data_IF_741443776096
#
_entry.id   IF_741443776096
#
_cell.length_a   1.000
_cell.length_b   1.000
_cell.length_c   1.000
_cell.angle_alpha   90.00
_cell.angle_beta   90.00
_cell.angle_gamma   90.00
#
_symmetry.space_group_name_H-M   'P 1'
#
loop_
_entity.id
_entity.type
_entity.pdbx_description
1 polymer ?
#
# COMPACT_ATOMS: atom_id res chain seq x y z
N UNK A 1 -62.92 15.70 55.34
CA UNK A 1 -61.90 14.60 55.02
C UNK A 1 -61.18 14.58 53.41
N UNK A 2 -60.16 15.37 53.38
CA UNK A 2 -59.76 15.55 52.85
C UNK A 2 -58.19 14.96 52.48
N UNK A 3 -58.66 13.89 51.01
CA UNK A 3 -57.39 12.91 51.13
C UNK A 3 -56.28 13.50 49.60
N UNK A 4 -54.86 13.92 50.31
CA UNK A 4 -54.10 14.20 49.67
C UNK A 4 -53.38 12.98 49.38
N UNK A 5 -53.44 13.28 47.75
CA UNK A 5 -52.72 12.96 47.11
C UNK A 5 -51.45 13.65 46.04
N UNK A 6 -50.53 12.21 47.05
CA UNK A 6 -49.08 12.55 46.34
C UNK A 6 -48.72 12.14 45.13
N UNK A 7 -48.39 12.88 44.28
CA UNK A 7 -48.24 12.25 42.55
C UNK A 7 -46.52 12.27 42.91
N UNK A 8 -46.12 11.12 42.73
CA UNK A 8 -43.97 10.62 42.75
C UNK A 8 -43.85 11.30 41.19
N UNK A 9 -43.06 12.09 41.09
CA UNK A 9 -42.37 12.41 39.92
C UNK A 9 -41.51 11.59 39.81
N UNK A 10 -41.29 10.38 39.00
CA UNK A 10 -40.13 9.23 38.50
C UNK A 10 -39.54 10.29 37.41
N UNK A 11 -37.86 10.53 37.84
CA UNK A 11 -37.16 11.27 37.07
C UNK A 11 -36.33 10.22 35.97
N UNK A 12 -36.69 9.94 34.82
CA UNK A 12 -35.87 9.07 34.32
C UNK A 12 -34.73 9.94 33.71
N UNK A 13 -33.57 9.38 34.48
CA UNK A 13 -31.93 9.51 34.17
C UNK A 13 -31.48 8.68 32.71
N UNK A 14 -31.51 9.76 31.58
CA UNK A 14 -31.00 9.14 30.52
C UNK A 14 -29.90 8.81 30.56
N UNK A 15 -29.42 7.68 30.36
CA UNK A 15 -27.82 7.44 30.71
C UNK A 15 -27.55 7.64 29.00
N UNK A 16 -26.42 7.95 28.44
CA UNK A 16 -26.09 8.89 27.53
C UNK A 16 -24.98 8.19 27.20
N UNK A 17 -25.37 6.45 26.13
CA UNK A 17 -24.47 6.00 25.83
C UNK A 17 -23.10 6.87 25.15
N UNK A 18 -21.76 6.35 26.04
CA UNK A 18 -21.02 6.78 24.98
C UNK A 18 -20.83 6.45 23.83
N UNK A 19 -20.97 7.62 22.70
CA UNK A 19 -20.58 7.17 20.94
C UNK A 19 -19.80 6.23 20.78
N UNK A 20 -19.98 5.04 20.31
CA UNK A 20 -18.88 4.32 19.91
C UNK A 20 -17.75 4.94 19.27
N UNK A 21 -17.03 4.45 20.37
CA UNK A 21 -15.25 5.26 19.44
C UNK A 21 -15.40 5.01 17.71
N UNK A 22 -15.06 5.91 16.95
CA UNK A 22 -15.02 6.05 15.29
C UNK A 22 -13.79 4.62 15.53
N UNK A 23 -14.11 3.45 14.92
CA UNK A 23 -13.05 2.89 14.64
C UNK A 23 -12.52 3.43 13.37
N UNK A 24 -11.02 3.45 13.86
CA UNK A 24 -10.26 3.80 12.88
C UNK A 24 -10.27 3.43 11.32
N UNK A 25 -10.95 3.59 10.28
CA UNK A 25 -11.41 2.90 9.35
C UNK A 25 -9.68 2.78 8.48
N UNK A 26 -8.84 1.25 8.66
CA UNK A 26 -8.32 0.58 8.03
C UNK A 26 -8.84 0.23 6.95
N UNK A 27 -7.87 1.04 6.05
CA UNK A 27 -8.44 -0.14 4.67
C UNK A 27 -7.26 -1.14 3.87
N UNK A 28 -7.73 -1.89 3.55
CA UNK A 28 -7.32 -3.01 3.13
C UNK A 28 -6.76 -3.38 1.41
N UNK A 29 -5.70 -3.02 0.97
CA UNK A 29 -5.05 -3.44 -0.47
C UNK A 29 -4.23 -4.40 -0.73
N UNK A 30 -4.43 -4.99 -1.83
CA UNK A 30 -3.75 -6.13 -2.58
C UNK A 30 -3.34 -5.82 -3.70
N UNK A 31 -2.07 -6.71 -3.79
CA UNK A 31 -1.43 -7.10 -5.39
C UNK A 31 -0.80 -8.54 -5.67
N UNK A 32 -1.47 -8.61 -6.51
CA UNK A 32 -0.66 -9.96 -7.06
C UNK A 32 0.17 -9.51 -8.64
N UNK A 33 1.42 -10.37 -8.62
CA UNK A 33 2.12 -9.90 -9.01
C UNK A 33 2.41 -11.45 -10.17
N UNK A 34 2.99 -10.24 -11.78
CA UNK A 34 3.38 -11.32 -12.88
C UNK A 34 4.17 -10.68 -13.94
N UNK A 35 4.77 -11.60 -14.31
CA UNK A 35 6.04 -10.53 -15.47
C UNK A 35 4.99 -10.23 -16.75
N UNK A 36 3.93 -10.84 -16.99
CA UNK A 36 3.16 -10.41 -18.21
C UNK A 36 2.61 -8.97 -17.88
N UNK A 37 2.64 -8.70 -16.74
CA UNK A 37 1.86 -7.30 -16.02
C UNK A 37 2.75 -5.93 -16.45
N UNK A 38 4.04 -6.43 -15.92
CA UNK A 38 5.36 -5.72 -16.42
C UNK A 38 5.43 -5.19 -17.52
N UNK A 39 5.71 -3.92 -17.47
CA UNK A 39 6.01 -2.77 -18.60
C UNK A 39 7.52 -2.53 -19.35
N UNK A 40 7.87 -2.94 -18.25
CA UNK A 40 9.15 -2.32 -18.72
C UNK A 40 10.09 -1.17 -18.52
N UNK A 41 10.92 -0.15 -18.69
CA UNK A 41 11.82 1.13 -19.01
C UNK A 41 11.96 1.56 -19.82
N UNK A 42 11.47 3.21 -20.15
CA UNK A 42 11.83 3.73 -21.43
C UNK A 42 13.38 3.51 -21.11
N UNK A 43 13.92 3.32 -22.48
CA UNK A 43 15.47 3.17 -23.02
C UNK A 43 16.00 2.14 -22.86
N UNK A 44 15.38 0.97 -21.82
CA UNK A 44 16.23 -0.38 -21.56
C UNK A 44 16.26 -1.31 -22.71
N UNK A 45 15.44 -1.46 -23.84
CA UNK A 45 15.39 -2.28 -24.64
C UNK A 45 14.22 -2.90 -24.27
N UNK A 46 13.52 -2.79 -23.03
CA UNK A 46 12.67 -4.39 -22.99
C UNK A 46 11.18 -3.96 -23.09
N UNK A 47 10.55 -4.71 -23.41
CA UNK A 47 8.89 -3.82 -24.33
C UNK A 47 8.42 -4.20 -23.80
N UNK A 48 8.21 -4.63 -22.17
CA UNK A 48 7.26 -4.96 -21.36
C UNK A 48 6.74 -6.33 -21.00
N UNK A 49 6.43 -7.09 -20.67
CA UNK A 49 5.55 -8.16 -20.58
C UNK A 49 6.74 -9.89 -20.46
N UNK A 50 7.30 -9.81 -19.13
CA UNK A 50 8.61 -10.50 -19.27
C UNK A 50 7.47 -11.75 -18.67
N UNK A 51 8.32 -12.84 -19.41
CA UNK A 51 8.36 -14.28 -19.36
C UNK A 51 8.85 -14.81 -18.06
N UNK A 52 8.28 -14.46 -16.82
CA UNK A 52 8.93 -14.89 -15.64
C UNK A 52 7.84 -16.13 -15.05
N UNK A 53 8.69 -16.75 -14.16
CA UNK A 53 8.07 -17.87 -13.11
C UNK A 53 8.04 -17.29 -11.89
N UNK A 54 8.44 -16.43 -11.30
CA UNK A 54 8.17 -14.97 -10.89
C UNK A 54 6.93 -14.88 -10.57
N UNK A 55 6.81 -14.59 -8.62
CA UNK A 55 5.38 -14.65 -8.04
C UNK A 55 5.72 -13.70 -7.01
N UNK A 56 4.61 -12.65 -6.58
CA UNK A 56 4.85 -12.09 -5.46
C UNK A 56 3.21 -11.68 -5.41
N UNK A 57 2.70 -11.66 -3.72
CA UNK A 57 1.72 -11.22 -3.29
C UNK A 57 1.83 -10.14 -2.15
N UNK A 58 1.34 -8.91 -2.84
CA UNK A 58 1.20 -7.94 -1.03
C UNK A 58 0.20 -7.65 -0.90
N UNK A 59 -0.02 -7.28 0.82
CA UNK A 59 -1.00 -6.73 1.20
C UNK A 59 -0.53 -5.16 2.30
N UNK A 60 -1.22 -4.11 1.95
CA UNK A 60 -1.43 -3.09 2.44
C UNK A 60 -2.76 -3.20 3.41
N UNK A 61 -2.19 -1.95 4.57
CA UNK A 61 -3.19 -2.05 5.58
C UNK A 61 -2.69 -0.02 5.71
N UNK A 62 -3.56 0.63 5.32
CA UNK A 62 -3.68 2.17 5.15
C UNK A 62 -4.46 2.65 6.71
N UNK A 63 -3.67 3.65 7.26
CA UNK A 63 -4.40 4.12 8.53
C UNK A 63 -4.41 5.51 8.07
N UNK A 64 -5.63 6.17 7.32
CA UNK A 64 -5.20 7.42 7.15
C UNK A 64 -5.49 8.65 8.30
N UNK A 65 -5.76 8.13 9.43
CA UNK A 65 -5.91 9.24 9.98
C UNK A 65 -4.08 9.19 11.19
N UNK A 66 -3.71 8.34 11.27
CA UNK A 66 -1.83 8.45 11.65
C UNK A 66 -1.17 8.38 10.32
N UNK A 67 -1.65 8.49 9.71
CA UNK A 67 -0.71 8.51 8.09
C UNK A 67 0.60 7.71 7.90
N UNK A 68 0.09 6.39 8.48
CA UNK A 68 0.74 5.16 7.87
C UNK A 68 0.34 4.25 6.89
N UNK A 69 1.34 2.92 6.39
CA UNK A 69 0.86 2.06 5.47
C UNK A 69 1.85 1.38 6.28
N UNK A 70 1.40 0.02 6.62
CA UNK A 70 1.67 -1.42 6.79
C UNK A 70 1.24 -2.01 5.41
N UNK A 71 3.24 -2.25 5.57
CA UNK A 71 2.78 -3.23 4.13
C UNK A 71 3.19 -4.95 4.43
N UNK A 72 3.09 -5.69 3.63
CA UNK A 72 3.74 -7.42 3.53
C UNK A 72 3.96 -7.41 2.49
N UNK A 73 5.06 -7.61 1.82
CA UNK A 73 5.35 -8.08 0.28
C UNK A 73 5.94 -9.75 0.34
N UNK A 74 5.53 -10.94 0.03
CA UNK A 74 6.07 -12.11 -0.34
C UNK A 74 6.52 -12.26 -1.62
N UNK A 75 7.33 -12.91 -2.06
CA UNK A 75 8.03 -13.11 -3.25
C UNK A 75 8.70 -14.76 -3.28
N UNK A 76 9.04 -15.44 -4.55
CA UNK A 76 9.58 -16.39 -4.96
C UNK A 76 9.61 -16.44 -6.15
N UNK A 77 10.38 -17.41 -6.67
CA UNK A 77 10.91 -17.80 -8.02
C UNK A 77 11.47 -16.97 -9.11
N UNK A 78 11.84 -15.79 -8.41
CA UNK A 78 12.25 -14.38 -9.89
C UNK A 78 13.33 -15.21 -10.08
N UNK A 79 14.04 -14.83 -11.31
CA UNK A 79 14.92 -15.14 -12.19
C UNK A 79 16.57 -14.97 -12.00
N UNK A 80 16.26 -13.65 -10.58
CA UNK A 80 17.87 -13.52 -10.64
C UNK A 80 17.67 -12.77 -9.31
N UNK A 81 18.90 -12.45 -8.64
CA UNK A 81 18.27 -11.67 -6.78
C UNK A 81 18.03 -10.45 -7.25
N UNK A 82 17.11 -10.27 -6.25
CA UNK A 82 16.60 -9.18 -6.08
C UNK A 82 17.36 -8.00 -5.79
N UNK A 83 17.20 -6.86 -6.53
CA UNK A 83 17.40 -5.24 -6.60
C UNK A 83 17.06 -4.32 -5.65
N UNK A 84 15.64 -4.23 -6.08
CA UNK A 84 14.52 -3.37 -5.42
C UNK A 84 13.39 -3.60 -5.64
N UNK A 85 12.30 -3.36 -4.77
CA UNK A 85 10.80 -3.16 -4.59
C UNK A 85 10.17 -2.16 -4.26
N UNK A 86 9.14 -1.66 -5.00
CA UNK A 86 8.56 -0.42 -4.90
C UNK A 86 7.30 -0.11 -5.10
N UNK A 87 6.18 1.00 -4.59
CA UNK A 87 5.20 1.33 -5.33
C UNK A 87 5.44 2.29 -5.91
N UNK A 88 4.84 2.49 -6.92
CA UNK A 88 4.82 3.85 -8.22
C UNK A 88 3.26 4.81 -8.17
N UNK A 89 3.42 5.69 -8.88
CA UNK A 89 2.02 6.14 -9.31
C UNK A 89 2.01 5.83 -10.79
N UNK A 90 1.33 5.45 -11.18
CA UNK A 90 0.97 5.09 -12.75
C UNK A 90 -0.19 4.27 -12.86
N UNK A 91 -0.81 4.83 -13.79
CA UNK A 91 -1.84 3.77 -14.60
C UNK A 91 -1.67 2.53 -15.09
N UNK A 92 -2.67 1.51 -14.90
CA UNK A 92 -2.37 0.21 -15.57
C UNK A 92 -1.54 0.18 -17.36
N UNK A 93 -0.56 -0.41 -17.34
CA UNK A 93 0.45 -0.78 -18.50
C UNK A 93 1.04 0.96 -18.67
N UNK A 94 1.26 1.67 -17.73
CA UNK A 94 1.55 2.40 -17.55
C UNK A 94 3.11 2.91 -16.61
N UNK A 95 4.76 3.26 -16.74
CA UNK A 95 5.60 3.37 -15.98
C UNK A 95 5.17 4.43 -15.70
N UNK A 96 5.39 4.32 -14.08
CA UNK A 96 4.76 5.67 -13.60
C UNK A 96 6.22 6.19 -12.52
N UNK A 97 6.94 7.14 -11.81
CA UNK A 97 7.67 7.37 -11.10
C UNK A 97 7.18 6.42 -9.78
N UNK A 98 8.32 6.49 -8.67
CA UNK A 98 8.43 5.53 -7.61
C UNK A 98 8.40 6.60 -6.62
N UNK A 99 7.01 6.49 -5.68
CA UNK A 99 6.52 7.04 -4.10
C UNK A 99 7.13 5.99 -3.18
N UNK A 100 7.38 5.22 -2.93
CA UNK A 100 8.04 4.52 -2.00
C UNK A 100 8.53 2.65 -1.53
N UNK A 101 9.98 2.93 -1.25
CA UNK A 101 10.39 1.58 -1.39
C UNK A 101 9.86 0.46 -0.20
N UNK A 102 9.47 -0.46 -0.44
CA UNK A 102 9.41 -1.69 0.25
C UNK A 102 10.99 -2.28 0.63
N UNK A 103 11.90 -2.23 0.24
CA UNK A 103 13.56 -2.76 0.02
C UNK A 103 14.20 -2.41 -1.09
N UNK A 104 15.67 -2.03 -0.83
CA UNK A 104 15.97 -1.83 -2.01
C UNK A 104 18.11 -2.65 -1.56
N UNK A 105 18.79 -3.07 -2.38
CA UNK A 105 19.74 -3.91 -2.65
C UNK A 105 20.76 -2.65 -3.29
N UNK A 106 20.57 -1.64 -3.55
CA UNK A 106 21.11 -0.87 -4.10
C UNK A 106 22.04 0.70 -3.39
N UNK A 107 21.57 0.50 -2.46
CA UNK A 107 21.78 1.23 -1.24
C UNK A 107 20.93 2.63 -1.11
N UNK A 108 19.52 2.22 -1.82
CA UNK A 108 19.00 3.46 -0.87
C UNK A 108 18.81 3.61 0.43
N UNK A 109 19.19 5.07 1.33
CA UNK A 109 18.75 5.19 2.41
C UNK A 109 18.03 5.09 3.14
N UNK A 110 17.72 4.69 4.48
CA UNK A 110 16.92 4.39 5.38
C UNK A 110 16.23 3.52 5.03
N UNK A 111 16.07 2.37 3.96
CA UNK A 111 15.63 1.32 3.03
C UNK A 111 16.10 0.21 3.38
N UNK A 112 15.61 -0.79 4.07
CA UNK A 112 15.60 -2.02 3.98
C UNK A 112 16.02 -2.89 3.12
N UNK A 113 17.19 -3.75 3.44
CA UNK A 113 17.65 -4.77 2.32
C UNK A 113 16.23 -6.03 1.60
N UNK A 114 16.56 -6.10 0.41
CA UNK A 114 15.25 -6.85 0.27
C UNK A 114 16.11 -8.53 0.04
N UNK A 115 15.24 -9.77 0.37
CA UNK A 115 15.53 -11.14 0.50
C UNK A 115 16.00 -11.33 -0.63
N UNK A 116 17.36 -11.77 -0.87
CA UNK A 116 18.24 -11.77 -2.54
C UNK A 116 17.23 -13.06 -3.48
N UNK A 117 16.94 -14.28 -2.79
CA UNK A 117 16.17 -15.50 -3.68
C UNK A 117 14.92 -15.12 -3.37
N UNK A 118 14.07 -14.13 -2.67
CA UNK A 118 12.52 -14.88 -1.90
C UNK A 118 12.90 -14.76 -0.50
N UNK A 119 11.45 -14.56 -0.33
CA UNK A 119 11.16 -14.33 1.03
C UNK A 119 10.05 -13.18 1.50
N UNK A 120 9.80 -12.97 2.78
CA UNK A 120 8.57 -11.72 3.11
C UNK A 120 9.59 -10.87 3.61
N UNK A 121 9.27 -9.32 3.31
CA UNK A 121 9.27 -8.21 3.95
C UNK A 121 8.29 -7.60 4.15
N UNK A 122 8.25 -6.91 5.32
CA UNK A 122 7.26 -6.07 6.22
C UNK A 122 7.96 -4.80 6.55
N UNK A 123 7.26 -3.81 6.66
CA UNK A 123 7.32 -2.44 7.07
C UNK A 123 6.17 -1.64 7.48
N UNK A 124 6.30 -0.66 7.94
CA UNK A 124 5.42 0.59 8.23
C UNK A 124 6.11 1.82 7.21
N UNK A 125 5.16 2.51 6.18
CA UNK A 125 5.87 4.04 5.61
C UNK A 125 5.18 4.70 6.07
N UNK A 126 6.00 5.42 6.21
CA UNK A 126 5.18 7.47 6.98
C UNK A 126 4.90 8.59 5.32
N UNK A 127 4.90 9.52 6.14
CA UNK A 127 5.40 10.34 5.23
C UNK A 127 6.75 10.87 4.78
N UNK A 128 7.76 10.38 5.60
CA UNK A 128 9.01 10.78 5.28
C UNK A 128 9.63 9.41 4.68
N UNK A 129 8.89 8.18 4.04
CA UNK A 129 9.32 7.32 2.76
C UNK A 129 9.00 8.08 1.41
N UNK A 130 7.71 9.30 1.63
CA UNK A 130 7.24 9.27 0.83
C UNK A 130 8.29 9.99 -0.75
N UNK A 131 8.77 9.67 -1.95
CA UNK A 131 9.51 10.63 -2.64
C UNK A 131 8.84 11.49 -3.39
N UNK A 132 9.93 12.92 -4.00
CA UNK A 132 9.35 13.35 -4.70
C UNK A 132 8.91 12.73 -5.87
N UNK A 133 8.29 13.46 -6.63
CA UNK A 133 8.03 13.00 -8.45
C UNK A 133 7.78 14.30 -9.37
N UNK A 134 8.93 14.88 -9.14
CA UNK A 134 8.26 16.15 -9.86
C UNK A 134 7.86 16.29 -11.10
N UNK A 135 7.83 15.84 -12.17
CA UNK A 135 6.93 14.92 -13.54
C UNK A 135 5.53 14.52 -12.86
N UNK A 136 5.15 14.45 -11.93
CA UNK A 136 3.58 13.99 -11.70
C UNK A 136 3.22 15.20 -10.64
N UNK A 137 3.57 15.94 -9.78
CA UNK A 137 3.32 16.79 -8.82
C UNK A 137 3.29 16.71 -7.38
N UNK A 138 3.92 15.14 -7.42
CA UNK A 138 4.32 14.59 -5.64
C UNK A 138 5.47 15.57 -5.53
N UNK A 139 5.26 15.89 -4.15
CA UNK A 139 6.33 16.32 -3.04
C UNK A 139 7.16 15.47 -2.16
N UNK A 140 7.92 15.52 -1.82
CA UNK A 140 8.74 14.40 -0.63
C UNK A 140 7.82 14.44 0.15
N UNK A 141 7.36 13.36 0.99
CA UNK A 141 6.27 13.64 2.35
C UNK A 141 5.42 13.95 1.87
N UNK A 142 4.87 13.80 0.76
CA UNK A 142 3.13 14.34 0.42
C UNK A 142 2.87 12.68 0.80
N UNK A 143 1.96 12.17 1.93
CA UNK A 143 1.64 10.97 2.39
C UNK A 143 0.29 10.91 1.58
N UNK A 144 -0.31 12.54 1.60
CA UNK A 144 -1.82 12.09 1.06
C UNK A 144 -1.72 11.95 -0.58
N UNK A 145 -0.89 12.27 -1.65
CA UNK A 145 -0.53 11.76 -2.56
C UNK A 145 -0.37 10.26 -2.65
N UNK A 146 0.17 9.94 -1.92
CA UNK A 146 0.06 7.90 -1.86
C UNK A 146 -1.28 7.31 -1.16
N UNK A 147 -2.10 8.15 -0.86
CA UNK A 147 -3.23 7.61 -0.08
C UNK A 147 -4.14 7.54 -1.33
N UNK A 148 -3.98 9.09 -2.12
CA UNK A 148 -4.86 9.37 -3.49
C UNK A 148 -5.02 8.08 -4.55
N UNK A 149 -3.60 7.64 -4.47
CA UNK A 149 -2.85 6.77 -5.75
C UNK A 149 -3.91 5.20 -5.22
N UNK A 150 -3.48 4.99 -3.90
CA UNK A 150 -4.20 3.97 -3.52
C UNK A 150 -5.71 3.82 -4.53
N UNK A 151 -6.27 5.18 -3.48
CA UNK A 151 -7.86 4.78 -3.37
C UNK A 151 -7.81 5.21 -5.00
N UNK A 152 -7.60 5.84 -5.43
CA UNK A 152 -8.04 5.88 -7.20
C UNK A 152 -7.88 4.94 -8.36
N UNK A 153 -6.83 3.71 -7.80
CA UNK A 153 -6.58 2.42 -8.55
C UNK A 153 -5.23 3.33 -9.40
N UNK A 154 -4.36 4.09 -9.10
CA UNK A 154 -3.40 4.53 -10.03
C UNK A 154 -2.26 4.13 -9.44
N UNK A 155 -1.38 3.39 -8.34
CA UNK A 155 -0.74 2.78 -7.75
C UNK A 155 -0.81 1.47 -8.20
N UNK A 156 0.78 0.80 -8.25
CA UNK A 156 0.91 -0.38 -9.07
C UNK A 156 2.38 -0.49 -8.15
N UNK A 157 2.79 -1.92 -7.82
CA UNK A 157 3.60 -2.21 -7.05
C UNK A 157 4.64 -3.00 -8.39
N UNK A 158 6.15 -2.94 -7.80
CA UNK A 158 6.95 -3.64 -8.52
C UNK A 158 8.12 -4.47 -8.67
N UNK A 159 8.99 -5.58 -8.65
CA UNK A 159 10.02 -6.22 -7.97
C UNK A 159 10.98 -6.19 -8.86
N UNK A 160 12.62 -5.91 -8.92
CA UNK A 160 13.48 -5.43 -9.65
C UNK A 160 14.49 -6.45 -9.51
N UNK A 161 14.99 -7.24 -10.41
CA UNK A 161 16.24 -8.23 -10.30
C UNK A 161 17.49 -7.90 -11.24
N UNK A 162 18.44 -8.12 -10.84
CA UNK A 162 19.79 -8.63 -11.95
C UNK A 162 19.61 -8.62 -13.56
N UNK A 163 18.87 -9.50 -13.63
CA UNK A 163 18.35 -9.84 -14.94
C UNK A 163 17.24 -8.99 -15.55
N UNK A 164 16.38 -8.02 -14.67
CA UNK A 164 15.24 -7.13 -15.35
C UNK A 164 15.37 -5.88 -14.33
N UNK A 165 16.77 -4.92 -14.81
CA UNK A 165 16.61 -3.87 -14.18
C UNK A 165 15.52 -3.00 -13.78
N UNK A 166 14.80 -3.12 -15.11
CA UNK A 166 13.09 -1.97 -15.23
C UNK A 166 12.62 -2.58 -14.48
N UNK A 167 12.21 -3.88 -14.04
CA UNK A 167 11.25 -4.76 -13.40
C UNK A 167 10.66 -5.87 -13.91
N UNK A 168 11.16 -6.86 -13.41
CA UNK A 168 10.85 -8.52 -13.59
C UNK A 168 8.84 -8.78 -13.64
N UNK A 169 8.64 -8.60 -11.89
CA UNK A 169 7.52 -8.62 -11.86
C UNK A 169 6.27 -7.61 -11.41
N UNK A 170 5.05 -7.00 -11.97
CA UNK A 170 4.62 -6.04 -11.23
C UNK A 170 3.19 -6.76 -11.38
N UNK A 171 2.34 -6.00 -9.86
CA UNK A 171 1.07 -6.01 -9.68
C UNK A 171 0.23 -4.78 -9.45
N UNK A 172 -1.11 -4.52 -9.77
CA UNK A 172 -1.75 -3.04 -9.77
C UNK A 172 -2.46 -3.43 -8.37
N UNK A 173 -2.00 -2.47 -7.62
CA UNK A 173 -2.65 -2.62 -6.38
C UNK A 173 -4.22 -1.81 -5.91
N UNK A 174 -5.30 -2.73 -5.84
CA UNK A 174 -6.45 -2.85 -5.99
C UNK A 174 -7.14 -3.22 -3.80
N UNK A 175 -7.72 -2.10 -3.72
CA UNK A 175 -8.66 -2.11 -2.46
C UNK A 175 -9.43 -3.38 -2.78
N UNK A 176 -9.03 -3.98 -1.13
CA UNK A 176 -9.89 -5.32 -0.76
C UNK A 176 -11.21 -5.12 -0.73
N UNK A 177 -12.26 -6.09 -1.11
CA UNK A 177 -13.37 -5.79 -0.40
C UNK A 177 -13.79 -6.23 0.93
N UNK A 178 -13.99 -5.61 1.62
CA UNK A 178 -14.10 -5.87 3.02
C UNK A 178 -14.75 -6.78 3.16
N UNK A 179 -14.71 -8.21 3.62
CA UNK A 179 -15.30 -9.20 4.07
C UNK A 179 -16.42 -8.61 4.78
N UNK A 180 -17.68 -8.37 4.33
CA UNK A 180 -18.99 -8.64 5.56
C UNK A 180 -18.96 -10.08 6.03
N UNK A 181 -18.45 -10.47 7.36
CA UNK A 181 -18.86 -11.43 8.14
C UNK A 181 -19.56 -11.45 9.02
#
# INVERSE_FOLDING_TARGET
>A
MYRRIWAAAAVAAAFALPAAADRDHVEEFHAIFSGFNEVGGLGAGETGAILSEGQAHLTLKLDRTNQTLWFQLTYADLSAPVTQAHIHLGKVHVAGGVMVFFCSNLGAPGVQSCPASGGTVTGTITPTNVLAITGQHVSAGDFDALTDALMSNTAYANIHTQNFPAGEIRGEIRRGFGGED
#
